data_IF_979902322972
#
_entry.id   IF_979902322972
#
_cell.length_a   1.000
_cell.length_b   1.000
_cell.length_c   1.000
_cell.angle_alpha   90.00
_cell.angle_beta   90.00
_cell.angle_gamma   90.00
#
_symmetry.space_group_name_H-M   'P 1'
#
loop_
_entity.id
_entity.type
_entity.pdbx_description
1 polymer ?
#
# COMPACT_ATOMS: atom_id res chain seq x y z
N UNK A 1 -1.19 -13.58 -14.68
CA UNK A 1 -2.93 -12.87 -15.29
C UNK A 1 -2.86 -12.56 -16.65
N UNK A 2 -3.79 -11.93 -17.33
CA UNK A 2 -3.95 -11.99 -18.50
C UNK A 2 -3.06 -10.70 -18.89
N UNK A 3 -2.82 -9.75 -17.95
CA UNK A 3 -2.15 -8.52 -18.39
C UNK A 3 -0.82 -8.89 -17.57
N UNK A 4 -0.14 -9.93 -18.28
CA UNK A 4 1.32 -10.62 -17.27
C UNK A 4 2.43 -9.87 -18.96
N UNK A 5 3.50 -8.82 -17.92
CA UNK A 5 4.05 -8.47 -18.93
C UNK A 5 5.60 -7.95 -18.27
N UNK A 6 6.79 -8.10 -18.90
CA UNK A 6 7.81 -7.49 -18.00
C UNK A 6 8.21 -6.09 -17.46
N UNK A 7 8.63 -5.65 -16.66
CA UNK A 7 9.20 -4.39 -16.41
C UNK A 7 10.31 -3.90 -16.24
N UNK A 8 11.04 -2.80 -16.99
CA UNK A 8 12.43 -2.98 -17.03
C UNK A 8 12.91 -2.63 -16.08
N UNK A 9 14.17 -3.52 -15.31
CA UNK A 9 15.09 -3.52 -14.22
C UNK A 9 14.00 -4.84 -13.48
N UNK A 10 13.17 -5.33 -13.54
CA UNK A 10 12.63 -6.51 -12.76
C UNK A 10 12.95 -7.68 -13.29
N UNK A 11 12.53 -8.66 -12.49
CA UNK A 11 13.44 -9.72 -12.49
C UNK A 11 11.72 -10.76 -12.81
N UNK A 12 11.12 -10.43 -11.89
CA UNK A 12 9.29 -11.29 -12.23
C UNK A 12 8.88 -10.15 -13.02
N UNK A 13 8.30 -10.66 -13.85
CA UNK A 13 7.44 -10.33 -14.52
C UNK A 13 5.48 -9.34 -13.79
N UNK A 14 5.08 -8.67 -13.88
CA UNK A 14 4.24 -8.17 -13.31
C UNK A 14 3.06 -8.88 -13.89
N UNK A 15 1.81 -8.87 -12.73
CA UNK A 15 1.01 -9.61 -13.28
C UNK A 15 0.57 -11.08 -12.94
N UNK A 16 1.57 -11.41 -11.96
CA UNK A 16 1.70 -12.65 -11.31
C UNK A 16 1.31 -12.50 -9.65
N UNK A 17 1.11 -14.12 -9.54
CA UNK A 17 0.97 -14.85 -8.83
C UNK A 17 1.74 -16.30 -7.99
N UNK A 18 2.63 -15.92 -6.72
CA UNK A 18 3.57 -17.43 -6.49
C UNK A 18 3.34 -17.80 -5.12
N UNK A 19 3.08 -19.34 -5.15
CA UNK A 19 2.63 -19.91 -3.93
C UNK A 19 4.22 -20.62 -3.11
N UNK A 20 4.33 -20.31 -2.11
CA UNK A 20 5.50 -21.25 -2.03
C UNK A 20 5.28 -21.77 -0.31
N UNK A 21 5.78 -23.03 -0.07
CA UNK A 21 4.98 -23.64 1.33
C UNK A 21 5.81 -22.56 2.43
N UNK A 22 7.19 -22.34 2.54
CA UNK A 22 7.99 -21.99 3.44
C UNK A 22 9.29 -20.91 3.09
N UNK A 23 9.31 -20.24 1.67
CA UNK A 23 10.08 -19.51 1.15
C UNK A 23 9.75 -18.22 0.78
N UNK A 24 9.95 -16.79 1.08
CA UNK A 24 9.74 -16.12 1.15
C UNK A 24 10.42 -15.36 0.00
N UNK A 25 10.10 -14.95 -0.95
CA UNK A 25 11.27 -14.50 -2.15
C UNK A 25 11.03 -13.27 -2.83
N UNK A 26 12.21 -12.03 -2.06
CA UNK A 26 11.65 -10.93 -2.02
C UNK A 26 11.84 -9.89 -3.36
N UNK A 27 12.23 -11.09 -4.39
CA UNK A 27 12.64 -10.61 -6.06
C UNK A 27 11.55 -10.88 -6.69
N UNK A 28 10.07 -11.41 -6.14
CA UNK A 28 8.69 -11.61 -6.74
C UNK A 28 7.98 -10.29 -6.93
N UNK A 29 8.43 -9.79 -5.56
CA UNK A 29 7.67 -9.04 -5.16
C UNK A 29 8.23 -7.93 -5.48
N UNK A 30 7.77 -6.79 -6.39
CA UNK A 30 8.41 -5.72 -6.77
C UNK A 30 8.47 -4.75 -5.15
N UNK A 31 9.61 -4.16 -5.34
CA UNK A 31 10.46 -3.00 -4.15
C UNK A 31 9.33 -1.74 -3.81
N UNK A 32 8.29 -2.05 -3.93
CA UNK A 32 6.89 -1.29 -3.13
C UNK A 32 5.81 -1.76 -2.68
N UNK A 33 6.37 -2.31 -1.48
CA UNK A 33 5.08 -2.99 -0.86
C UNK A 33 3.73 -2.29 -0.98
N UNK A 34 2.76 -2.95 -0.72
CA UNK A 34 1.05 -2.33 -0.65
C UNK A 34 1.24 -1.45 -1.97
N UNK A 35 2.04 -1.09 -3.27
CA UNK A 35 0.94 -0.69 -4.13
C UNK A 35 -0.09 -0.85 -3.88
N UNK A 36 -0.96 -0.37 -3.98
CA UNK A 36 -2.97 -0.60 -4.07
C UNK A 36 -3.55 0.37 -4.40
N UNK A 37 -5.03 0.25 -4.50
CA UNK A 37 -5.95 0.81 -5.48
C UNK A 37 -7.09 1.29 -4.05
N UNK A 38 -7.51 2.41 -4.19
CA UNK A 38 -8.59 2.88 -3.28
C UNK A 38 -9.70 3.40 -4.18
N UNK A 39 -11.25 2.60 -3.91
CA UNK A 39 -11.79 2.95 -4.50
C UNK A 39 -12.92 3.98 -3.46
N UNK A 40 -13.14 5.25 -3.74
CA UNK A 40 -13.63 6.13 -2.69
C UNK A 40 -14.98 6.23 -2.70
N UNK A 41 -16.23 5.75 -2.65
CA UNK A 41 -17.60 6.66 -3.26
C UNK A 41 -17.66 7.83 -2.61
N UNK A 42 -18.71 8.55 -3.25
CA UNK A 42 -19.01 10.34 -2.68
C UNK A 42 -20.44 9.76 -3.15
N UNK A 43 -21.26 11.58 -2.47
CA UNK A 43 -22.30 11.69 -2.89
C UNK A 43 -22.28 12.98 -4.00
N UNK A 44 -21.80 12.63 -4.94
CA UNK A 44 -21.57 13.55 -5.86
C UNK A 44 -22.09 12.33 -6.91
N UNK A 45 -23.05 13.08 -7.98
CA UNK A 45 -23.70 12.57 -9.16
C UNK A 45 -23.87 13.64 -10.32
N UNK A 46 -24.14 13.36 -11.55
CA UNK A 46 -24.19 14.04 -12.58
C UNK A 46 -25.59 15.19 -12.23
N UNK A 47 -26.14 15.03 -11.33
CA UNK A 47 -27.67 16.00 -10.70
C UNK A 47 -26.77 16.91 -10.68
N UNK A 48 -26.22 16.30 -9.34
CA UNK A 48 -26.02 17.53 -8.51
C UNK A 48 -24.30 18.19 -7.83
N UNK A 49 -23.73 17.79 -9.44
CA UNK A 49 -22.77 17.98 -9.23
C UNK A 49 -21.92 18.79 -10.78
N UNK A 50 -21.69 20.21 -11.11
CA UNK A 50 -21.47 20.79 -12.11
C UNK A 50 -19.98 20.75 -12.79
N UNK A 51 -19.30 20.39 -14.04
CA UNK A 51 -18.62 20.67 -14.56
C UNK A 51 -17.60 21.47 -13.89
N UNK A 52 -18.13 22.95 -13.65
CA UNK A 52 -17.54 23.99 -13.10
C UNK A 52 -16.75 23.48 -11.64
N UNK A 53 -18.05 22.89 -10.85
CA UNK A 53 -17.34 22.26 -9.49
C UNK A 53 -16.13 21.15 -9.32
N UNK A 54 -16.26 20.56 -11.01
CA UNK A 54 -15.03 19.58 -11.09
C UNK A 54 -14.12 20.32 -11.20
N UNK A 55 -13.87 20.98 -12.17
CA UNK A 55 -12.73 21.76 -12.27
C UNK A 55 -12.00 22.26 -11.18
N UNK A 56 -13.57 23.08 -10.66
CA UNK A 56 -12.43 23.85 -8.97
C UNK A 56 -12.07 22.79 -8.22
N UNK A 57 -12.83 21.46 -7.79
CA UNK A 57 -11.81 20.36 -6.92
C UNK A 57 -10.25 19.60 -7.84
N UNK A 58 -10.60 19.60 -8.94
CA UNK A 58 -9.05 19.43 -9.58
C UNK A 58 -8.29 20.60 -9.03
N UNK A 59 -8.56 21.87 -9.57
CA UNK A 59 -7.53 23.15 -9.58
C UNK A 59 -6.86 22.72 -7.79
N UNK A 60 -7.84 22.71 -6.74
CA UNK A 60 -7.36 22.32 -5.62
C UNK A 60 -6.96 21.29 -4.59
N UNK A 61 -7.38 20.33 -5.76
CA UNK A 61 -6.60 19.01 -5.50
C UNK A 61 -5.16 18.89 -5.89
N UNK A 62 -4.96 19.61 -7.49
CA UNK A 62 -3.21 20.10 -7.95
C UNK A 62 -2.44 21.03 -6.83
N UNK A 63 -2.74 21.27 -5.50
CA UNK A 63 -2.43 22.22 -4.98
C UNK A 63 -2.23 21.47 -4.02
N UNK A 64 -3.06 20.43 -3.46
CA UNK A 64 -2.78 19.97 -1.93
C UNK A 64 -2.63 18.43 -2.04
N UNK A 65 -2.38 17.95 -2.86
CA UNK A 65 -2.19 16.54 -3.11
C UNK A 65 -0.96 16.56 -4.71
N UNK A 66 0.04 16.26 -3.92
CA UNK A 66 1.38 16.57 -5.01
C UNK A 66 1.69 15.06 -5.23
N UNK A 67 2.31 15.70 -6.61
CA UNK A 67 3.32 14.31 -7.36
C UNK A 67 4.46 14.46 -7.37
N UNK A 68 5.31 15.43 -7.32
CA UNK A 68 6.95 15.58 -7.47
C UNK A 68 7.28 16.40 -5.75
N UNK A 69 7.13 16.33 -4.68
CA UNK A 69 7.16 17.30 -4.00
C UNK A 69 8.25 16.54 -2.55
N UNK A 70 9.37 17.37 -2.09
CA UNK A 70 10.17 16.54 -1.24
C UNK A 70 9.68 16.42 -0.26
N UNK A 71 8.73 17.17 0.83
CA UNK A 71 7.62 16.96 1.54
C UNK A 71 6.23 16.81 1.41
N UNK A 72 5.82 16.12 1.82
CA UNK A 72 4.27 15.96 1.87
C UNK A 72 3.78 16.82 3.51
N UNK A 73 2.60 15.54 3.93
CA UNK A 73 2.05 15.58 5.39
C UNK A 73 3.15 15.32 6.48
N UNK A 74 3.62 16.12 7.56
CA UNK A 74 4.16 15.94 8.34
C UNK A 74 3.59 15.57 9.58
N UNK A 75 3.66 14.45 9.82
CA UNK A 75 3.55 13.84 11.32
C UNK A 75 4.26 13.42 12.44
N UNK A 76 3.93 13.25 13.55
CA UNK A 76 5.25 12.71 14.50
C UNK A 76 5.90 11.40 14.40
N UNK A 77 6.94 11.50 14.64
CA UNK A 77 7.54 10.05 14.64
C UNK A 77 7.29 9.25 15.10
N UNK A 78 7.24 9.10 16.46
CA UNK A 78 5.87 8.59 16.79
C UNK A 78 4.60 7.75 16.67
N UNK A 79 4.11 8.57 15.74
CA UNK A 79 2.76 8.30 14.96
C UNK A 79 3.49 7.35 13.69
N UNK A 80 4.76 7.79 13.00
CA UNK A 80 5.30 6.68 12.01
C UNK A 80 5.76 5.34 12.55
N UNK A 81 6.11 5.52 13.57
CA UNK A 81 6.60 4.28 14.76
C UNK A 81 4.86 3.51 14.34
N UNK A 82 3.98 3.55 14.68
CA UNK A 82 2.87 3.61 15.43
C UNK A 82 1.93 3.01 13.89
N UNK A 83 2.24 3.37 12.99
CA UNK A 83 1.66 3.04 11.78
C UNK A 83 2.33 1.58 11.04
N UNK A 84 4.00 1.90 11.33
CA UNK A 84 4.52 0.81 11.43
C UNK A 84 4.31 -0.67 12.29
N UNK A 85 3.54 -0.26 12.93
CA UNK A 85 2.56 -1.31 13.77
C UNK A 85 1.47 -2.07 14.05
N UNK A 86 0.74 -1.05 13.58
CA UNK A 86 -0.67 -0.90 13.93
C UNK A 86 -1.63 -0.15 12.66
N UNK A 87 -0.74 -0.57 11.57
CA UNK A 87 -1.47 0.02 10.28
C UNK A 87 -2.06 1.38 10.23
N UNK A 88 -3.37 1.63 9.69
CA UNK A 88 -3.39 2.99 9.56
C UNK A 88 -4.86 3.77 10.52
N UNK A 89 -4.84 2.31 11.48
CA UNK A 89 -5.65 2.89 12.34
C UNK A 89 -5.23 3.75 13.56
N UNK A 90 -4.16 4.14 14.18
CA UNK A 90 -3.31 5.35 14.76
C UNK A 90 -3.66 6.48 13.98
N UNK A 91 -3.47 6.91 12.85
CA UNK A 91 -3.20 7.46 11.57
C UNK A 91 -5.04 7.99 11.48
N UNK A 92 -5.70 7.36 11.45
CA UNK A 92 -7.58 7.98 11.37
C UNK A 92 -7.70 8.49 12.35
N UNK A 93 -7.22 7.89 13.77
CA UNK A 93 -7.49 8.24 15.10
C UNK A 93 -7.09 9.92 15.07
N UNK A 94 -5.76 10.07 14.78
CA UNK A 94 -4.98 11.25 14.65
C UNK A 94 -5.58 12.28 13.62
N UNK A 95 -5.89 12.14 12.48
CA UNK A 95 -6.73 13.19 11.40
C UNK A 95 -7.72 13.42 12.05
N UNK A 96 -8.20 12.42 12.90
CA UNK A 96 -10.08 12.36 13.24
C UNK A 96 -10.68 12.46 11.18
N UNK A 97 -10.13 11.19 10.32
CA UNK A 97 -10.77 10.97 9.64
C UNK A 97 -12.32 10.62 9.24
N UNK A 98 -12.55 11.68 8.44
CA UNK A 98 -14.40 12.11 8.47
C UNK A 98 -15.04 10.50 7.58
N UNK A 99 -14.27 9.90 6.49
CA UNK A 99 -14.20 8.87 5.49
C UNK A 99 -14.93 7.72 6.50
N UNK A 100 -15.85 7.52 5.85
CA UNK A 100 -16.49 6.15 6.25
C UNK A 100 -15.88 4.74 6.30
N UNK A 101 -15.79 3.73 7.19
CA UNK A 101 -15.39 2.70 7.00
C UNK A 101 -13.83 2.48 6.72
N UNK A 102 -12.70 3.36 6.82
CA UNK A 102 -11.42 3.42 6.50
C UNK A 102 -10.65 2.44 6.97
N UNK A 103 -11.15 1.82 8.09
CA UNK A 103 -10.34 0.29 8.38
C UNK A 103 -10.65 -0.45 7.76
N UNK A 104 -12.33 -0.36 8.24
CA UNK A 104 -12.89 -2.25 8.08
C UNK A 104 -12.90 -2.00 6.75
N UNK A 105 -12.75 -1.69 5.51
CA UNK A 105 -12.95 -1.60 4.18
C UNK A 105 -11.90 -1.78 3.64
N UNK A 106 -10.53 -1.47 4.41
CA UNK A 106 -9.16 -1.71 4.29
C UNK A 106 -8.83 -3.12 4.12
N UNK A 107 -7.85 -3.75 3.37
CA UNK A 107 -7.17 -5.31 2.92
C UNK A 107 -6.43 -5.20 4.51
N UNK A 108 -6.84 -6.24 4.84
CA UNK A 108 -6.39 -6.60 6.15
C UNK A 108 -6.80 -5.49 7.57
N UNK A 109 -7.56 -4.85 7.23
CA UNK A 109 -7.77 -3.68 8.04
C UNK A 109 -7.31 -2.96 8.29
N UNK A 110 -6.24 -2.69 6.82
CA UNK A 110 -5.21 -1.57 6.86
C UNK A 110 -4.52 -1.93 7.35
N UNK A 111 -3.63 -3.30 8.28
CA UNK A 111 -2.24 -3.72 8.86
C UNK A 111 -1.79 -5.12 8.56
N UNK A 112 -0.87 -5.06 7.87
CA UNK A 112 -0.26 -6.46 7.66
C UNK A 112 0.23 -7.26 8.66
N UNK A 113 0.28 -6.47 10.17
CA UNK A 113 0.51 -7.31 11.51
C UNK A 113 -0.86 -8.15 11.74
N UNK A 114 -1.61 -7.65 11.00
CA UNK A 114 -3.29 -7.95 11.98
C UNK A 114 -3.64 -7.91 13.49
N UNK A 115 -3.35 -9.06 14.11
CA UNK A 115 -3.97 -9.19 16.01
C UNK A 115 -2.12 -9.18 16.61
N UNK A 116 -1.20 -9.32 15.69
CA UNK A 116 -0.09 -9.46 16.04
C UNK A 116 0.90 -8.13 15.79
N UNK A 117 0.49 -7.08 16.22
CA UNK A 117 1.30 -6.24 16.48
C UNK A 117 2.87 -6.28 17.32
N UNK A 118 3.96 -5.91 16.42
CA UNK A 118 5.03 -6.22 16.77
C UNK A 118 5.65 -4.67 18.05
N UNK A 119 6.46 -5.01 18.62
CA UNK A 119 7.14 -3.68 19.96
C UNK A 119 7.79 -2.75 18.54
N UNK A 120 8.53 -1.44 19.04
CA UNK A 120 8.80 -0.59 18.28
C UNK A 120 10.38 -1.20 18.06
N UNK A 121 11.00 -2.05 19.15
CA UNK A 121 12.31 -2.41 19.01
C UNK A 121 12.82 -3.55 17.86
N UNK A 122 11.50 -4.61 18.03
CA UNK A 122 11.28 -5.34 16.40
C UNK A 122 11.23 -5.03 15.13
N UNK A 123 10.47 -3.59 15.06
CA UNK A 123 10.04 -2.62 13.83
C UNK A 123 11.60 -2.05 13.97
N UNK A 124 12.53 -1.26 14.69
CA UNK A 124 13.78 -0.57 14.69
C UNK A 124 14.75 -2.03 14.43
N UNK A 125 14.72 -3.09 15.03
CA UNK A 125 15.83 -4.17 14.01
C UNK A 125 15.32 -4.42 13.00
N UNK A 126 14.57 -4.17 12.37
CA UNK A 126 14.13 -4.44 10.87
C UNK A 126 14.53 -3.66 9.81
N UNK A 127 14.08 -2.41 10.20
CA UNK A 127 14.49 -1.26 9.43
C UNK A 127 14.84 0.26 10.17
N UNK A 128 15.53 1.06 10.02
CA UNK A 128 16.44 2.23 10.22
C UNK A 128 15.98 3.18 10.86
N UNK A 129 16.04 3.40 11.99
CA UNK A 129 15.57 4.75 12.62
C UNK A 129 15.42 5.75 11.74
N UNK A 130 16.71 6.25 10.62
CA UNK A 130 16.50 7.16 9.50
C UNK A 130 15.40 6.95 8.90
N UNK A 131 15.06 6.21 8.23
CA UNK A 131 14.09 6.06 7.54
C UNK A 131 12.43 6.01 7.90
N UNK A 132 12.72 5.95 8.95
CA UNK A 132 11.14 6.87 9.85
C UNK A 132 11.14 8.32 9.64
N UNK A 133 12.51 8.87 10.14
CA UNK A 133 12.93 10.17 10.46
C UNK A 133 12.13 10.52 8.86
N UNK A 134 12.88 10.41 7.78
CA UNK A 134 12.88 10.65 6.11
C UNK A 134 10.70 10.33 6.24
N UNK A 135 10.16 9.34 6.23
CA UNK A 135 8.76 9.03 6.19
C UNK A 135 8.22 9.76 6.64
N UNK A 136 8.65 10.48 7.72
CA UNK A 136 7.83 10.88 8.64
C UNK A 136 7.04 12.44 8.19
N UNK A 137 7.51 12.48 6.77
CA UNK A 137 8.03 14.32 5.95
C UNK A 137 7.19 13.63 5.08
N UNK A 138 6.89 12.12 3.95
CA UNK A 138 6.50 11.65 3.05
C UNK A 138 5.09 11.10 2.57
N UNK A 139 4.61 11.14 3.76
CA UNK A 139 2.94 10.68 3.29
C UNK A 139 2.23 11.73 2.60
N UNK A 140 1.13 11.54 1.98
CA UNK A 140 0.52 12.41 1.25
C UNK A 140 0.91 12.84 -0.18
N UNK A 141 1.78 11.86 -0.52
CA UNK A 141 2.49 12.20 -1.88
C UNK A 141 1.80 11.12 -2.63
N UNK A 142 1.36 11.47 -3.95
CA UNK A 142 1.14 10.50 -5.15
C UNK A 142 2.18 9.54 -5.55
N UNK A 143 3.44 10.32 -5.81
CA UNK A 143 4.50 10.08 -6.32
C UNK A 143 4.40 9.99 -7.86
N UNK A 144 6.46 10.50 -7.89
CA UNK A 144 6.48 11.56 -9.16
C UNK A 144 6.54 10.55 -10.25
N UNK A 145 6.77 9.07 -10.51
CA UNK A 145 7.20 8.15 -11.45
C UNK A 145 6.08 6.93 -11.20
N UNK A 146 5.61 6.21 -12.70
CA UNK A 146 4.79 5.41 -12.80
C UNK A 146 3.54 5.90 -13.56
N UNK A 147 2.51 4.13 -12.83
CA UNK A 147 1.01 4.72 -12.80
C UNK A 147 0.43 5.16 -11.97
N UNK A 148 0.82 6.23 -11.09
CA UNK A 148 -0.17 6.72 -9.73
C UNK A 148 -0.75 7.68 -9.92
N UNK A 149 -2.10 7.46 -9.44
CA UNK A 149 -3.00 8.52 -9.96
C UNK A 149 -4.08 8.87 -8.94
N UNK A 150 -5.08 9.78 -9.17
CA UNK A 150 -6.19 10.08 -8.21
C UNK A 150 -7.29 10.43 -9.63
N UNK A 151 -8.23 9.66 -9.53
CA UNK A 151 -8.79 9.96 -11.36
C UNK A 151 -10.42 10.03 -9.97
N UNK A 152 -11.04 10.97 -10.58
CA UNK A 152 -12.81 11.00 -10.71
C UNK A 152 -13.19 10.47 -11.92
N UNK A 153 -14.19 9.57 -11.28
CA UNK A 153 -14.96 8.48 -12.42
C UNK A 153 -16.55 9.07 -12.24
N UNK A 154 -16.89 8.10 -13.11
CA UNK A 154 -18.29 8.35 -13.53
C UNK A 154 -18.77 6.35 -13.38
N UNK A 155 -19.83 5.82 -12.80
CA UNK A 155 -20.32 4.91 -12.68
C UNK A 155 -21.21 5.01 -13.91
N UNK A 156 -20.82 4.21 -15.40
CA UNK A 156 -21.84 4.43 -16.63
C UNK A 156 -22.31 2.94 -16.70
N UNK A 157 -22.32 2.09 -15.69
CA UNK A 157 -23.30 0.70 -15.88
C UNK A 157 -22.99 0.12 -14.99
N UNK A 158 -23.90 -0.77 -14.51
CA UNK A 158 -24.05 -1.63 -13.47
C UNK A 158 -24.29 -2.92 -14.21
N UNK A 159 -23.45 -3.68 -14.26
CA UNK A 159 -23.76 -5.03 -14.28
C UNK A 159 -24.66 -6.15 -13.25
N UNK A 160 -24.55 -5.77 -12.25
CA UNK A 160 -25.23 -6.89 -10.81
C UNK A 160 -25.12 -5.77 -10.12
N UNK A 161 -26.77 -5.51 -10.42
CA UNK A 161 -27.44 -4.83 -9.39
C UNK A 161 -27.74 -5.12 -7.60
N UNK A 162 -27.73 -6.30 -7.60
CA UNK A 162 -28.16 -6.70 -6.13
C UNK A 162 -26.20 -6.41 -5.56
N UNK A 163 -25.35 -6.80 -6.10
CA UNK A 163 -23.99 -6.26 -5.97
C UNK A 163 -23.89 -4.95 -5.55
N UNK A 164 -24.22 -4.07 -6.91
CA UNK A 164 -24.01 -2.33 -6.85
C UNK A 164 -24.92 -1.67 -5.35
N UNK A 165 -26.45 -2.66 -5.40
CA UNK A 165 -26.96 -1.70 -4.40
C UNK A 165 -26.44 -2.33 -2.47
N UNK A 166 -25.83 -3.22 -2.76
CA UNK A 166 -25.26 -3.66 -1.41
C UNK A 166 -23.76 -2.46 -1.07
N UNK A 167 -23.06 -2.44 -1.75
CA UNK A 167 -22.34 -1.47 -1.92
C UNK A 167 -22.36 -0.46 -2.32
N UNK A 168 -23.51 0.22 -1.99
CA UNK A 168 -24.22 1.74 -1.91
C UNK A 168 -23.74 2.43 -3.20
N UNK A 169 -23.76 2.15 -4.81
CA UNK A 169 -23.42 2.69 -5.86
C UNK A 169 -24.44 2.33 -6.95
N UNK A 170 -24.38 3.91 -7.51
CA UNK A 170 -25.29 4.12 -8.41
C UNK A 170 -24.72 4.33 -9.79
N UNK A 171 -25.37 3.90 -11.02
CA UNK A 171 -25.25 5.12 -12.48
C UNK A 171 -25.30 6.28 -11.93
N UNK A 172 -24.70 7.27 -12.61
CA UNK A 172 -24.17 8.41 -12.74
C UNK A 172 -23.60 9.25 -11.00
N UNK A 173 -22.98 8.13 -10.89
CA UNK A 173 -22.58 8.51 -9.02
C UNK A 173 -21.10 8.46 -9.71
N UNK A 174 -20.37 9.60 -8.82
CA UNK A 174 -19.10 10.09 -9.08
C UNK A 174 -18.76 9.03 -7.83
N UNK A 175 -17.09 8.73 -8.35
CA UNK A 175 -16.00 8.02 -7.55
C UNK A 175 -14.64 8.33 -7.39
N UNK A 176 -14.06 8.24 -6.80
CA UNK A 176 -12.70 8.47 -6.50
C UNK A 176 -11.84 7.09 -6.94
N UNK A 177 -11.13 7.18 -7.56
CA UNK A 177 -10.07 5.77 -7.49
C UNK A 177 -8.62 6.24 -7.50
N UNK A 178 -8.31 5.83 -6.34
CA UNK A 178 -6.67 6.24 -6.20
C UNK A 178 -5.79 4.97 -6.08
N UNK A 179 -4.56 5.46 -6.72
CA UNK A 179 -3.86 4.55 -6.76
C UNK A 179 -1.83 4.97 -6.37
N UNK A 180 -1.42 4.76 -5.14
CA UNK A 180 -0.39 4.80 -5.26
C UNK A 180 0.50 3.83 -4.08
N UNK A 181 1.64 3.97 -3.26
CA UNK A 181 1.89 2.97 -2.57
C UNK A 181 2.87 3.14 -1.35
N UNK A 182 3.78 2.46 -0.93
CA UNK A 182 4.33 2.72 0.52
C UNK A 182 5.73 4.08 0.76
N UNK A 183 5.61 4.78 -0.75
CA UNK A 183 6.59 6.28 -0.67
C UNK A 183 8.10 5.28 -0.62
N UNK A 184 9.16 6.39 0.04
CA UNK A 184 10.55 6.57 0.20
C UNK A 184 10.99 5.26 1.41
N UNK A 185 9.60 5.37 2.57
CA UNK A 185 10.16 4.89 3.32
C UNK A 185 9.86 3.13 2.88
N UNK A 186 9.18 2.59 2.48
CA UNK A 186 8.71 1.25 2.06
C UNK A 186 9.98 0.62 1.13
N UNK A 187 10.75 1.96 -0.13
CA UNK A 187 11.44 1.89 -0.78
C UNK A 187 12.73 1.06 -0.01
N UNK A 188 12.76 2.10 0.75
CA UNK A 188 14.12 2.44 1.18
C UNK A 188 14.54 0.92 2.19
N UNK A 189 13.03 0.30 2.92
CA UNK A 189 13.07 -1.07 3.89
C UNK A 189 13.29 -2.44 3.41
N UNK A 190 12.48 -2.29 1.70
CA UNK A 190 12.61 -3.43 0.67
C UNK A 190 14.44 -3.47 0.17
N UNK A 191 14.76 -2.47 -0.30
CA UNK A 191 16.22 -2.79 -0.63
C UNK A 191 17.39 -3.05 0.17
N UNK A 192 17.23 -3.09 1.62
CA UNK A 192 18.05 -3.86 2.92
C UNK A 192 17.60 -5.39 2.75
N UNK A 193 16.80 -5.86 1.55
CA UNK A 193 16.69 -7.40 1.79
C UNK A 193 16.48 -7.80 0.15
N UNK A 194 16.44 -6.67 -0.43
CA UNK A 194 16.07 -7.50 -2.01
C UNK A 194 17.30 -6.68 -2.69
N UNK A 195 18.07 -8.00 -3.79
CA UNK A 195 18.99 -7.35 -4.49
C UNK A 195 18.54 -6.95 -5.51
N UNK A 196 19.50 -5.35 -5.73
CA UNK A 196 19.19 -4.79 -6.65
C UNK A 196 20.23 -4.54 -7.74
N UNK A 197 20.07 -4.39 -8.88
CA UNK A 197 21.49 -3.99 -10.20
C UNK A 197 21.77 -2.99 -9.72
N UNK A 198 20.39 -2.11 -9.91
CA UNK A 198 20.57 -0.24 -9.75
C UNK A 198 20.19 0.39 -9.21
N UNK A 199 20.45 1.55 -8.45
CA UNK A 199 20.00 3.05 -7.71
C UNK A 199 20.51 3.95 -8.46
N UNK A 200 19.15 4.67 -7.83
CA UNK A 200 19.68 6.00 -8.03
C UNK A 200 20.47 6.40 -7.55
N UNK A 201 21.36 7.34 -7.64
CA UNK A 201 22.44 7.89 -6.36
C UNK A 201 22.18 8.66 -5.04
N UNK A 202 21.25 9.62 -4.71
CA UNK A 202 20.46 10.04 -3.91
C UNK A 202 19.58 8.59 -3.23
N UNK A 203 19.34 7.67 -3.57
CA UNK A 203 18.75 6.39 -2.99
C UNK A 203 19.87 5.83 -2.33
N UNK A 204 21.35 5.10 -2.62
CA UNK A 204 21.63 4.87 -2.39
C UNK A 204 22.94 5.65 -1.03
N UNK A 205 22.89 6.50 -1.58
CA UNK A 205 23.18 8.20 -0.43
C UNK A 205 22.58 7.61 0.74
N UNK A 206 21.05 7.39 0.86
CA UNK A 206 20.61 7.39 2.29
C UNK A 206 20.52 5.97 2.75
N UNK A 207 20.51 5.18 1.96
CA UNK A 207 20.44 3.78 2.13
C UNK A 207 21.91 2.95 3.15
N UNK A 208 23.02 4.24 2.65
CA UNK A 208 24.37 3.98 3.35
C UNK A 208 24.35 4.56 4.70
N UNK A 209 23.62 5.89 4.46
CA UNK A 209 23.78 6.32 5.91
C UNK A 209 23.15 4.98 7.12
N UNK A 210 21.40 5.38 6.03
CA UNK A 210 20.68 4.66 7.17
C UNK A 210 21.36 2.94 7.55
N UNK A 211 22.09 2.29 7.05
CA UNK A 211 22.92 1.25 7.06
C UNK A 211 23.80 1.52 8.00
N UNK A 212 24.83 2.09 7.56
CA UNK A 212 26.11 2.68 8.60
C UNK A 212 25.84 2.56 9.80
N UNK A 213 24.55 3.62 10.22
CA UNK A 213 24.08 3.89 11.62
C UNK A 213 23.16 2.99 11.98
N UNK A 214 23.14 1.72 11.50
CA UNK A 214 21.78 1.06 11.71
C UNK A 214 22.31 0.44 13.49
N UNK A 215 21.53 0.91 14.22
CA UNK A 215 21.33 0.30 15.32
C UNK A 215 20.37 -0.76 15.84
N UNK A 216 20.55 -1.97 14.82
CA UNK A 216 19.88 -3.00 15.18
C UNK A 216 20.72 -4.10 16.42
N UNK A 217 19.86 -4.68 17.22
CA UNK A 217 20.26 -5.83 17.94
C UNK A 217 20.23 -7.34 17.16
N UNK A 218 19.87 -7.11 15.80
CA UNK A 218 20.61 -8.30 15.41
C UNK A 218 21.46 -8.14 13.93
N UNK A 219 22.50 -7.29 14.66
CA UNK A 219 23.67 -6.56 13.29
C UNK A 219 24.12 -8.20 12.78
N UNK A 220 24.58 -8.99 13.45
CA UNK A 220 25.36 -10.30 12.68
C UNK A 220 24.46 -10.66 11.92
N UNK A 221 23.04 -10.95 11.90
CA UNK A 221 21.74 -11.59 10.91
C UNK A 221 21.63 -9.91 9.81
N UNK A 222 21.40 -9.13 9.79
CA UNK A 222 21.77 -8.13 8.72
C UNK A 222 23.34 -8.04 8.00
N UNK A 223 24.22 -8.36 8.58
CA UNK A 223 25.34 -8.34 7.82
C UNK A 223 25.54 -9.73 7.03
N UNK A 224 24.77 -10.95 7.30
CA UNK A 224 24.49 -11.94 6.32
C UNK A 224 23.54 -11.45 5.41
N UNK A 225 22.52 -11.23 5.73
CA UNK A 225 21.67 -10.96 4.09
C UNK A 225 22.24 -9.67 4.01
N UNK A 226 23.02 -8.96 3.97
CA UNK A 226 23.87 -7.90 3.32
C UNK A 226 24.87 -8.94 2.05
N UNK A 227 25.44 -9.57 2.53
CA UNK A 227 26.53 -11.02 1.69
C UNK A 227 25.47 -11.27 1.08
N UNK A 228 24.61 -12.21 1.53
CA UNK A 228 23.38 -12.79 0.39
C UNK A 228 22.68 -11.61 -1.28
N UNK A 229 22.87 -10.47 -0.32
CA UNK A 229 21.99 -9.32 -1.55
C UNK A 229 23.30 -9.23 -2.75
N UNK A 230 24.08 -9.31 -2.26
CA UNK A 230 25.96 -9.14 -3.37
C UNK A 230 25.51 -10.58 -3.96
N UNK A 231 25.80 -11.76 -3.27
CA UNK A 231 25.92 -13.12 -4.07
C UNK A 231 24.76 -13.32 -4.77
N UNK A 232 23.51 -12.49 -4.89
CA UNK A 232 22.27 -12.95 -5.91
C UNK A 232 22.21 -11.77 -6.77
N UNK A 233 22.34 -10.43 -6.64
CA UNK A 233 22.75 -9.61 -7.52
C UNK A 233 22.46 -9.63 -8.89
N UNK A 234 23.01 -10.32 -9.32
CA UNK A 234 23.74 -10.75 -10.73
C UNK A 234 23.16 -12.43 -11.18
N UNK A 235 22.58 -13.05 -10.34
CA UNK A 235 22.24 -14.14 -10.63
C UNK A 235 20.73 -14.36 -10.87
N UNK A 236 20.90 -15.84 -12.18
CA UNK A 236 18.97 -15.83 -12.45
C UNK A 236 18.53 -16.45 -11.69
N UNK A 237 19.17 -16.84 -10.26
CA UNK A 237 18.17 -17.55 -9.55
C UNK A 237 17.42 -16.59 -8.22
N UNK A 238 16.23 -16.85 -8.10
CA UNK A 238 15.80 -15.88 -7.33
C UNK A 238 15.95 -16.12 -5.57
N UNK A 239 16.58 -15.13 -5.09
CA UNK A 239 17.13 -15.14 -3.80
C UNK A 239 15.84 -15.37 -2.76
N UNK A 240 15.59 -16.66 -1.80
CA UNK A 240 14.75 -16.95 -0.85
C UNK A 240 15.04 -16.58 0.37
N UNK A 241 14.27 -16.73 1.38
CA UNK A 241 14.42 -16.71 2.79
C UNK A 241 13.87 -17.68 3.56
N UNK A 242 13.92 -18.41 4.36
CA UNK A 242 13.44 -19.50 4.64
C UNK A 242 12.11 -18.80 5.81
N UNK A 243 11.26 -18.99 6.40
CA UNK A 243 10.43 -18.08 6.74
C UNK A 243 10.06 -18.12 8.31
N UNK A 244 11.09 -19.30 8.44
CA UNK A 244 11.20 -19.71 10.54
C UNK A 244 12.74 -19.28 10.45
N UNK A 245 13.41 -19.01 9.57
CA UNK A 245 14.85 -18.08 9.93
C UNK A 245 14.38 -16.27 10.30
N UNK A 246 15.85 -15.92 10.97
CA UNK A 246 15.32 -14.61 11.32
C UNK A 246 15.76 -13.98 10.27
N UNK A 247 16.64 -14.16 9.29
CA UNK A 247 16.34 -13.55 7.95
C UNK A 247 15.34 -13.15 7.47
N UNK A 248 14.43 -14.35 7.28
CA UNK A 248 12.93 -14.32 6.76
C UNK A 248 11.93 -13.64 7.94
N UNK A 249 12.18 -13.62 8.96
CA UNK A 249 11.58 -12.88 9.62
C UNK A 249 11.69 -11.19 9.82
N UNK A 250 13.20 -10.83 9.89
CA UNK A 250 13.73 -9.33 9.45
C UNK A 250 13.10 -9.09 8.13
N UNK A 251 13.16 -9.53 7.30
CA UNK A 251 12.38 -9.60 5.79
C UNK A 251 10.62 -9.07 5.97
N UNK A 252 9.91 -9.97 6.50
CA UNK A 252 8.54 -9.99 6.71
C UNK A 252 8.47 -8.59 7.67
N UNK A 253 9.56 -8.84 8.57
CA UNK A 253 8.70 -7.48 9.58
C UNK A 253 9.07 -6.22 8.61
N UNK A 254 9.45 -6.18 7.58
CA UNK A 254 10.39 -4.72 7.11
C UNK A 254 9.29 -4.61 5.85
N UNK A 255 9.13 -5.65 5.01
CA UNK A 255 8.09 -5.60 4.17
C UNK A 255 6.48 -5.29 4.52
N UNK A 256 5.84 -5.88 5.64
CA UNK A 256 4.65 -5.62 6.42
C UNK A 256 4.72 -3.96 7.04
N UNK A 257 5.53 -3.59 7.80
CA UNK A 257 5.89 -2.40 7.93
C UNK A 257 6.15 -1.30 6.74
N UNK A 258 6.69 -1.32 5.89
CA UNK A 258 6.74 -0.67 4.84
C UNK A 258 5.29 -0.88 4.29
N UNK A 259 4.64 -1.83 3.95
CA UNK A 259 3.02 -2.28 3.71
C UNK A 259 2.11 -1.02 3.96
N UNK A 260 2.49 -1.22 5.37
CA UNK A 260 1.69 -0.34 6.13
C UNK A 260 2.05 1.01 6.13
N UNK A 261 2.92 1.99 5.64
CA UNK A 261 3.15 3.05 4.50
C UNK A 261 2.25 3.13 3.69
N UNK A 262 2.36 2.18 2.99
CA UNK A 262 1.20 2.02 1.60
C UNK A 262 -0.38 2.44 2.09
N UNK A 263 -1.10 1.83 3.25
CA UNK A 263 -2.48 2.09 3.44
C UNK A 263 -2.43 3.73 4.11
N UNK A 264 -1.24 3.96 4.85
CA UNK A 264 -0.81 5.20 5.65
C UNK A 264 -1.49 6.26 4.46
N UNK A 265 -0.35 6.20 3.18
CA UNK A 265 -0.27 7.17 2.00
C UNK A 265 -1.58 7.43 1.52
N UNK A 266 -2.32 6.57 1.13
CA UNK A 266 -3.49 6.60 0.44
C UNK A 266 -4.32 7.06 1.64
N UNK A 267 -4.86 6.75 2.75
CA UNK A 267 -5.14 7.24 3.22
C UNK A 267 -5.39 9.14 4.02
N UNK A 268 -4.36 9.56 4.34
CA UNK A 268 -3.43 10.84 4.07
C UNK A 268 -4.04 11.43 2.75
N UNK A 269 -3.95 10.93 1.69
CA UNK A 269 -4.40 10.98 0.42
C UNK A 269 -6.14 11.44 0.37
N UNK A 270 -6.56 10.26 1.16
CA UNK A 270 -8.22 10.32 1.35
C UNK A 270 -8.74 11.84 1.92
N UNK A 271 -7.71 12.01 2.74
CA UNK A 271 -7.81 13.32 3.88
C UNK A 271 -7.98 14.75 3.39
N UNK A 272 -6.76 14.61 2.56
CA UNK A 272 -6.77 15.97 1.84
C UNK A 272 -7.40 15.99 0.82
N UNK A 273 -7.66 14.78 0.15
CA UNK A 273 -9.35 14.85 -1.17
C UNK A 273 -10.34 15.30 -0.06
N UNK A 274 -10.81 14.35 1.15
CA UNK A 274 -11.52 15.80 1.63
C UNK A 274 -12.20 16.69 2.05
N UNK A 275 -10.52 16.90 2.58
CA UNK A 275 -10.33 18.71 2.88
C UNK A 275 -10.41 19.64 1.58
N UNK A 276 -10.13 19.21 0.58
CA UNK A 276 -9.84 19.53 -0.61
C UNK A 276 -11.63 20.11 -1.15
N UNK A 277 -12.75 18.84 -1.30
CA UNK A 277 -14.31 18.84 -1.38
C UNK A 277 -14.86 19.90 -0.65
N UNK A 278 -14.22 19.73 0.62
CA UNK A 278 -14.81 20.69 1.88
C UNK A 278 -14.72 21.88 1.16
N UNK A 279 -13.57 22.86 1.30
CA UNK A 279 -13.35 23.95 0.76
C UNK A 279 -14.10 24.45 -0.58
N UNK A 280 -13.98 23.37 -1.82
CA UNK A 280 -14.86 24.39 -2.94
C UNK A 280 -16.06 23.91 -2.82
N UNK A 281 -16.83 22.79 -1.92
CA UNK A 281 -18.51 22.76 -2.03
C UNK A 281 -18.90 23.82 -1.00
N UNK A 282 -18.01 23.70 -0.24
CA UNK A 282 -18.66 24.69 1.34
C UNK A 282 -19.04 23.83 2.07
N UNK A 283 -19.34 22.66 1.87
CA UNK A 283 -19.45 21.45 2.84
C UNK A 283 -19.27 20.44 3.01
N UNK A 284 -18.87 19.52 3.77
CA UNK A 284 -18.46 18.06 3.97
C UNK A 284 -18.64 17.36 2.92
N UNK A 285 -18.16 17.06 2.13
CA UNK A 285 -18.34 15.41 1.16
C UNK A 285 -18.59 14.18 2.10
N UNK A 286 -19.55 13.59 1.64
CA UNK A 286 -19.69 12.10 2.14
C UNK A 286 -19.02 11.34 1.20
N UNK A 287 -17.46 10.91 1.65
CA UNK A 287 -16.57 9.89 1.13
C UNK A 287 -16.75 8.67 2.08
N UNK A 288 -17.12 7.59 1.66
CA UNK A 288 -17.24 6.58 2.21
C UNK A 288 -16.21 5.24 1.21
N UNK A 289 -15.41 4.90 2.19
CA UNK A 289 -14.10 4.00 1.55
C UNK A 289 -14.85 2.48 1.19
N UNK A 290 -15.06 2.26 -0.02
CA UNK A 290 -15.41 0.80 -0.81
C UNK A 290 -14.30 0.25 -0.18
N UNK A 291 -13.34 0.30 -0.96
CA UNK A 291 -12.39 -0.84 -0.89
C UNK A 291 -10.97 -0.29 -0.74
N UNK A 292 -10.01 -0.73 -0.18
CA UNK A 292 -8.50 -0.01 -0.41
C UNK A 292 -8.19 -1.64 -0.25
N UNK A 293 -7.18 -1.50 -1.74
CA UNK A 293 -6.83 -3.43 -2.25
C UNK A 293 -5.24 -3.21 -2.34
N UNK A 294 -4.20 -4.29 -2.29
CA UNK A 294 -3.14 -3.99 -2.64
C UNK A 294 -2.57 -5.51 -3.50
N UNK A 295 -1.54 -4.59 -4.31
CA UNK A 295 -1.32 -5.58 -5.59
C UNK A 295 -0.23 -6.28 -5.80
N UNK A 296 0.41 -5.78 -4.62
CA UNK A 296 1.90 -6.16 -3.96
C UNK A 296 2.24 -6.46 -2.88
N UNK A 297 1.97 -7.73 -2.54
CA UNK A 297 1.53 -8.39 -1.24
C UNK A 297 2.55 -10.08 -1.01
N UNK A 298 3.04 -9.82 0.53
CA UNK A 298 3.02 -11.48 0.59
C UNK A 298 2.42 -11.64 2.16
N UNK A 299 1.28 -13.04 1.48
CA UNK A 299 0.37 -13.01 2.90
C UNK A 299 0.32 -14.63 3.05
N UNK A 300 0.34 -14.96 3.96
CA UNK A 300 0.09 -16.26 4.36
C UNK A 300 -1.19 -16.71 4.19
N UNK A 301 -1.67 -17.33 3.32
CA UNK A 301 -3.09 -18.36 2.86
C UNK A 301 -3.32 -19.82 2.77
N UNK A 302 -4.08 -20.28 3.48
CA UNK A 302 -4.39 -21.71 2.92
C UNK A 302 -5.06 -22.01 1.50
N UNK A 303 -4.19 -22.79 1.21
CA UNK A 303 -4.56 -23.15 -0.41
C UNK A 303 -3.89 -24.96 -0.42
N UNK A 304 -4.14 -25.16 -1.59
CA UNK A 304 -4.16 -26.93 -1.65
C UNK A 304 -4.16 -27.92 -0.24
N UNK A 305 -4.87 -27.57 0.53
CA UNK A 305 -4.64 -28.43 2.03
C UNK A 305 -3.80 -28.23 2.69
N UNK A 306 -2.99 -26.76 2.45
CA UNK A 306 -1.88 -26.25 3.23
C UNK A 306 -1.73 -24.73 3.42
N UNK A 307 -1.31 -24.61 4.65
CA UNK A 307 -0.58 -22.99 4.66
C UNK A 307 0.83 -22.82 3.70
N UNK A 308 0.70 -21.69 3.52
CA UNK A 308 1.33 -21.12 1.68
C UNK A 308 1.80 -19.88 1.34
N UNK A 309 2.44 -19.50 1.60
CA UNK A 309 3.22 -17.44 1.48
C UNK A 309 2.63 -17.62 -0.27
N UNK A 310 1.73 -16.55 -0.53
CA UNK A 310 1.37 -16.05 -1.62
C UNK A 310 1.78 -14.80 -1.81
N UNK A 311 2.52 -15.12 -3.17
CA UNK A 311 3.72 -14.08 -3.29
C UNK A 311 2.74 -13.19 -4.87
N UNK A 312 2.34 -11.87 -4.44
CA UNK A 312 1.76 -11.39 -5.38
C UNK A 312 2.52 -9.77 -5.75
N UNK A 313 2.60 -10.09 -7.51
CA UNK A 313 3.42 -8.89 -7.66
C UNK A 313 2.50 -8.38 -9.44
N UNK A 314 1.46 -6.59 -9.15
CA UNK A 314 0.80 -6.68 -9.73
C UNK A 314 -0.82 -8.10 -10.28
N UNK A 315 -0.73 -7.99 -9.39
CA UNK A 315 -1.92 -8.90 -8.84
C UNK A 315 -2.72 -8.58 -7.62
N UNK A 316 -4.16 -9.03 -7.58
CA UNK A 316 -4.73 -8.78 -6.22
C UNK A 316 -5.22 -9.98 -5.66
N UNK A 317 -5.42 -10.23 -4.29
CA UNK A 317 -6.37 -11.09 -3.56
C UNK A 317 -7.93 -11.07 -3.99
N UNK A 318 -8.56 -12.08 -4.67
CA UNK A 318 -9.61 -11.81 -4.81
C UNK A 318 -10.57 -13.22 -4.27
N UNK A 319 -11.62 -12.73 -3.20
CA UNK A 319 -12.02 -13.93 -1.80
C UNK A 319 -13.04 -14.03 -2.81
N UNK A 320 -13.87 -14.78 -2.62
CA UNK A 320 -15.08 -15.24 -2.80
C UNK A 320 -15.98 -15.06 -1.28
N UNK A 321 -17.27 -14.68 -1.33
CA UNK A 321 -18.00 -14.39 -0.16
C UNK A 321 -17.64 -15.22 0.73
N UNK A 322 -16.99 -16.76 1.18
CA UNK A 322 -16.86 -17.64 1.97
C UNK A 322 -15.72 -17.61 2.72
N UNK A 323 -14.77 -16.98 2.20
CA UNK A 323 -13.43 -16.53 2.48
C UNK A 323 -13.48 -14.63 3.24
N UNK A 324 -14.76 -14.29 3.05
CA UNK A 324 -14.82 -13.05 3.80
C UNK A 324 -15.80 -12.88 4.30
N UNK A 325 -16.19 -14.26 5.87
CA UNK A 325 -17.48 -14.46 6.23
C UNK A 325 -17.40 -13.25 7.39
N UNK A 326 -16.36 -12.95 7.85
CA UNK A 326 -16.49 -11.98 8.99
C UNK A 326 -16.86 -10.32 8.56
N UNK A 327 -16.87 -10.02 7.11
CA UNK A 327 -16.72 -8.91 6.73
C UNK A 327 -18.28 -8.56 6.81
N UNK A 328 -19.18 -7.56 6.73
CA UNK A 328 -20.55 -7.70 7.18
C UNK A 328 -21.45 -6.74 5.45
N UNK A 329 -20.32 -6.51 4.76
CA UNK A 329 -21.02 -7.10 2.91
C UNK A 329 -20.20 -7.66 2.51
N UNK A 330 -19.09 -7.92 2.12
CA UNK A 330 -18.19 -8.79 1.42
C UNK A 330 -18.48 -10.42 1.65
N UNK A 331 -18.90 -10.75 3.05
CA UNK A 331 -19.33 -11.96 3.44
C UNK A 331 -20.60 -12.61 2.36
N UNK A 332 -21.39 -11.64 1.89
CA UNK A 332 -22.38 -11.58 0.66
C UNK A 332 -21.94 -11.63 -0.45
N UNK A 333 -20.86 -10.82 -1.15
CA UNK A 333 -20.75 -10.33 -2.42
C UNK A 333 -19.18 -10.37 -2.81
N UNK A 334 -18.32 -11.42 -2.07
CA UNK A 334 -16.93 -11.21 -1.91
C UNK A 334 -16.55 -10.20 -2.22
N UNK A 335 -14.93 -10.61 -1.87
CA UNK A 335 -13.76 -9.07 -2.10
C UNK A 335 -13.44 -8.28 -3.44
N UNK A 336 -14.04 -6.96 -3.09
CA UNK A 336 -13.59 -6.11 -4.10
C UNK A 336 -12.43 -6.04 -5.12
N UNK A 337 -12.64 -6.29 -6.31
CA UNK A 337 -11.21 -6.28 -7.03
C UNK A 337 -11.43 -5.05 -8.30
N UNK A 338 -10.60 -4.22 -8.08
CA UNK A 338 -10.27 -2.99 -9.07
C UNK A 338 -9.53 -3.48 -10.22
N UNK A 339 -10.06 -3.54 -11.59
CA UNK A 339 -9.16 -3.44 -12.78
C UNK A 339 -9.31 -2.15 -13.42
N UNK A 340 -8.12 -1.30 -13.19
CA UNK A 340 -8.09 0.17 -13.46
C UNK A 340 -7.28 -0.30 -15.10
N UNK A 341 -8.08 0.51 -15.92
CA UNK A 341 -7.00 0.63 -17.60
C UNK A 341 -6.58 2.14 -17.83
N UNK A 342 -5.45 2.52 -18.35
CA UNK A 342 -4.56 2.71 -18.70
C UNK A 342 -5.41 3.93 -19.91
#
# INVERSE_FOLDING_TARGET
>A
MSDVHPKKGRKNPTGTAIASKNILMPQINDTAPNCGMRFIKTNMTVENTTEKQIDAIFRELVNVVPTKKYIGTKIPYKLALDIARFGIKPLVEYFKTRTKNEVENSFSNGNFFKNNPLSERDVLDAVPSLFFHIGKYRLGILGAAGNHFLDLMKITEIKNKDVAEKFGIKEGQYIFLMHTGSGLLGQYASYMYTPKRKEHLSQWIVLKLGTLFFDSQKKRIYSKVAEKLKEYKDKDEFLGYDDKSLEGEMFLTAHRTSANFGFANRSVLTHQLDQALEKVLGKPAELDLLYDNTHISIEREHHFGEDVWVHRNGAVRANGPLRMGTHPIYSKTGEPVFIPSS
#
